data_IF_204381941109
#
_entry.id   IF_204381941109
#
_cell.length_a   1.000
_cell.length_b   1.000
_cell.length_c   1.000
_cell.angle_alpha   90.00
_cell.angle_beta   90.00
_cell.angle_gamma   90.00
#
_symmetry.space_group_name_H-M   'P 1'
#
loop_
_entity.id
_entity.type
_entity.pdbx_description
1 polymer ?
#
# COMPACT_ATOMS: atom_id res chain seq x y z
N UNK A 1 -33.71 -17.79 -21.54
CA UNK A 1 -33.74 -16.40 -21.03
C UNK A 1 -33.26 -15.97 -19.91
N UNK A 2 -33.37 -17.00 -18.47
CA UNK A 2 -32.71 -16.77 -17.19
C UNK A 2 -30.98 -17.21 -17.09
N UNK A 3 -30.39 -18.09 -18.05
CA UNK A 3 -29.00 -18.20 -18.29
C UNK A 3 -28.22 -16.97 -19.20
N UNK A 4 -28.74 -16.81 -19.94
CA UNK A 4 -28.40 -15.25 -21.05
C UNK A 4 -28.19 -14.49 -20.25
N UNK A 5 -29.57 -13.73 -19.19
CA UNK A 5 -29.51 -12.99 -17.99
C UNK A 5 -28.12 -13.16 -17.29
N UNK A 6 -28.06 -14.14 -16.74
CA UNK A 6 -27.02 -14.40 -15.87
C UNK A 6 -25.42 -14.05 -16.47
N UNK A 7 -25.21 -14.85 -17.39
CA UNK A 7 -23.55 -14.63 -17.88
C UNK A 7 -23.83 -12.85 -18.52
N UNK A 8 -24.27 -12.23 -18.67
CA UNK A 8 -24.34 -10.69 -19.22
C UNK A 8 -24.83 -9.84 -17.85
N UNK A 9 -25.12 -10.51 -16.18
CA UNK A 9 -24.49 -9.82 -15.51
C UNK A 9 -23.13 -10.18 -14.80
N UNK A 10 -22.36 -11.33 -14.78
CA UNK A 10 -20.84 -11.98 -14.77
C UNK A 10 -20.15 -11.21 -15.55
N UNK A 11 -20.55 -11.21 -16.81
CA UNK A 11 -19.58 -10.27 -18.17
C UNK A 11 -19.83 -8.67 -17.26
N UNK A 12 -20.66 -8.04 -16.57
CA UNK A 12 -20.67 -6.52 -16.31
C UNK A 12 -19.71 -6.46 -14.97
N UNK A 13 -19.89 -7.70 -13.80
CA UNK A 13 -19.47 -7.83 -13.06
C UNK A 13 -17.80 -7.53 -13.18
N UNK A 14 -17.38 -8.79 -14.32
CA UNK A 14 -16.05 -8.71 -14.32
C UNK A 14 -15.32 -7.45 -15.15
N UNK A 15 -16.34 -6.55 -15.94
CA UNK A 15 -15.40 -5.61 -16.65
C UNK A 15 -15.50 -4.05 -15.16
N UNK A 16 -16.44 -4.10 -14.29
CA UNK A 16 -16.06 -3.45 -13.30
C UNK A 16 -14.82 -3.02 -12.57
N UNK A 17 -14.06 -4.77 -12.46
CA UNK A 17 -13.17 -5.45 -11.80
C UNK A 17 -11.99 -4.79 -12.29
N UNK A 18 -11.99 -4.57 -13.63
CA UNK A 18 -10.69 -4.33 -14.30
C UNK A 18 -10.30 -2.68 -14.27
N UNK A 19 -11.10 -1.37 -13.78
CA UNK A 19 -10.61 -0.59 -13.42
C UNK A 19 -9.49 0.12 -12.57
N UNK A 20 -9.17 -0.99 -11.76
CA UNK A 20 -8.19 -0.82 -10.39
C UNK A 20 -6.53 -0.54 -10.65
N UNK A 21 -6.40 -1.28 -12.15
CA UNK A 21 -4.94 -0.78 -12.38
C UNK A 21 -4.20 0.79 -12.96
N UNK A 22 -4.61 1.28 -11.85
CA UNK A 22 -3.95 2.57 -12.24
C UNK A 22 -2.67 2.06 -12.85
N UNK A 23 -1.34 3.23 -13.44
CA UNK A 23 -0.28 2.93 -14.10
C UNK A 23 0.68 3.85 -12.87
N UNK A 24 0.77 3.23 -11.72
CA UNK A 24 1.49 3.72 -10.53
C UNK A 24 2.69 4.88 -11.67
N UNK A 25 2.41 5.95 -11.14
CA UNK A 25 3.20 6.67 -11.79
C UNK A 25 4.41 6.74 -10.88
N UNK A 26 5.44 6.09 -11.87
CA UNK A 26 7.24 5.74 -10.88
C UNK A 26 7.45 7.19 -10.81
N UNK A 27 6.99 8.28 -9.78
CA UNK A 27 6.86 9.48 -9.26
C UNK A 27 9.02 9.97 -9.06
N UNK A 28 9.43 8.99 -8.47
CA UNK A 28 10.65 8.30 -7.59
C UNK A 28 11.71 8.58 -8.99
N UNK A 29 11.67 8.13 -10.06
CA UNK A 29 12.57 8.28 -10.91
C UNK A 29 13.33 9.55 -11.15
N UNK A 30 11.91 10.34 -10.97
CA UNK A 30 12.31 12.07 -11.44
C UNK A 30 13.41 12.34 -10.52
N UNK A 31 13.69 11.99 -9.12
CA UNK A 31 14.34 12.45 -7.92
C UNK A 31 15.85 11.82 -7.96
N UNK A 32 16.01 10.78 -8.52
CA UNK A 32 17.38 9.68 -8.92
C UNK A 32 18.51 10.18 -9.17
N UNK A 33 18.51 11.09 -10.10
CA UNK A 33 19.33 12.24 -10.77
C UNK A 33 19.92 12.74 -9.76
N UNK A 34 19.19 13.62 -8.75
CA UNK A 34 19.95 14.90 -8.10
C UNK A 34 19.89 13.71 -6.63
N UNK A 35 19.37 12.88 -6.25
CA UNK A 35 20.17 12.19 -5.02
C UNK A 35 21.43 11.54 -5.25
N UNK A 36 21.93 11.68 -6.58
CA UNK A 36 23.37 11.14 -7.12
C UNK A 36 23.99 12.01 -7.17
N UNK A 37 23.08 13.21 -7.70
CA UNK A 37 24.55 14.27 -7.28
C UNK A 37 25.07 14.49 -6.18
N UNK A 38 23.75 14.95 -5.12
CA UNK A 38 23.74 15.15 -4.02
C UNK A 38 24.87 14.09 -3.06
N UNK A 39 24.88 12.55 -3.10
CA UNK A 39 25.41 12.00 -2.99
C UNK A 39 27.07 11.73 -3.21
N UNK A 40 27.02 12.51 -4.19
CA UNK A 40 28.60 12.73 -4.97
C UNK A 40 29.16 13.70 -3.97
N UNK A 41 28.58 15.07 -3.99
CA UNK A 41 28.55 16.23 -3.21
C UNK A 41 29.06 15.97 -1.82
N UNK A 42 28.36 14.90 -1.11
CA UNK A 42 28.42 14.67 -0.05
C UNK A 42 29.35 13.40 0.84
N UNK A 43 30.33 13.05 -0.23
CA UNK A 43 31.23 11.87 -0.90
C UNK A 43 31.03 10.84 -0.57
N UNK A 44 29.55 10.52 -0.30
CA UNK A 44 28.98 9.22 -0.41
C UNK A 44 29.25 8.21 -1.50
N UNK A 45 29.08 8.58 -2.68
CA UNK A 45 29.68 8.01 -3.69
C UNK A 45 31.06 8.86 -4.39
N UNK A 46 31.93 8.37 -4.67
CA UNK A 46 33.25 8.78 -5.34
C UNK A 46 33.19 9.25 -6.75
N UNK A 47 33.93 10.52 -6.62
CA UNK A 47 33.92 11.45 -8.21
C UNK A 47 34.16 10.70 -9.38
N UNK A 48 34.85 9.67 -9.54
CA UNK A 48 35.14 8.46 -10.17
C UNK A 48 34.54 7.26 -10.84
N UNK A 49 33.59 7.10 -9.49
CA UNK A 49 32.49 5.74 -9.98
C UNK A 49 32.06 6.07 -11.15
N UNK A 50 31.87 4.95 -11.74
CA UNK A 50 31.09 4.42 -13.05
C UNK A 50 29.71 3.95 -12.40
N UNK A 51 29.01 4.28 -12.44
CA UNK A 51 27.43 4.03 -11.92
C UNK A 51 26.90 3.31 -12.85
N UNK A 52 27.18 1.68 -12.73
CA UNK A 52 26.57 0.75 -13.97
C UNK A 52 25.16 0.19 -13.63
N UNK A 53 24.85 0.42 -13.08
CA UNK A 53 23.19 0.68 -12.87
C UNK A 53 22.41 1.06 -11.39
N UNK A 54 21.53 2.15 -11.91
CA UNK A 54 20.56 2.28 -10.95
C UNK A 54 19.32 1.85 -10.58
N UNK A 55 18.97 1.40 -9.55
CA UNK A 55 17.99 0.38 -9.23
C UNK A 55 17.07 0.84 -8.35
N UNK A 56 16.00 2.06 -9.10
CA UNK A 56 15.27 2.70 -8.45
C UNK A 56 14.60 1.95 -7.29
N UNK A 57 14.42 2.67 -6.08
CA UNK A 57 14.09 2.08 -5.09
C UNK A 57 12.22 1.86 -5.15
N UNK A 58 12.05 1.05 -4.20
CA UNK A 58 10.30 1.01 -4.61
C UNK A 58 10.12 2.00 -4.09
N UNK A 59 8.96 2.87 -4.43
CA UNK A 59 8.43 4.26 -4.13
C UNK A 59 7.76 3.91 -3.04
N UNK A 60 8.30 4.20 -1.56
CA UNK A 60 7.36 3.87 -0.29
C UNK A 60 6.39 4.94 -0.73
N UNK A 61 5.76 5.68 -1.07
CA UNK A 61 5.03 6.77 -1.23
C UNK A 61 4.25 5.67 -1.50
N UNK A 62 3.58 4.84 -2.38
CA UNK A 62 2.34 3.90 -2.92
C UNK A 62 2.24 2.83 -2.03
N UNK A 63 3.31 2.88 -0.62
CA UNK A 63 3.54 1.59 0.10
C UNK A 63 2.79 2.30 1.53
N UNK A 64 2.78 3.43 1.65
CA UNK A 64 2.86 4.33 2.66
C UNK A 64 1.19 4.23 2.99
N UNK A 65 0.49 4.30 1.93
CA UNK A 65 -1.05 4.22 1.52
C UNK A 65 -1.43 3.23 2.64
N UNK A 66 -1.16 3.46 3.64
CA UNK A 66 -1.62 2.56 4.81
C UNK A 66 -3.04 3.75 5.37
N UNK A 67 -4.16 3.21 5.00
CA UNK A 67 -5.27 4.19 5.55
C UNK A 67 -5.17 4.29 6.57
N UNK A 68 -4.83 5.18 7.29
CA UNK A 68 -4.84 5.98 8.70
C UNK A 68 -6.38 5.45 9.32
N UNK A 69 -7.32 5.67 8.49
CA UNK A 69 -8.52 4.87 9.10
C UNK A 69 -9.27 3.37 8.74
N UNK A 70 -8.19 2.79 8.72
CA UNK A 70 -8.41 1.57 8.52
C UNK A 70 -8.93 0.86 9.66
N UNK A 71 -10.17 0.50 10.31
CA UNK A 71 -10.44 0.40 11.41
C UNK A 71 -10.10 -1.48 11.47
N UNK A 72 -9.16 -1.46 12.72
CA UNK A 72 -8.48 -2.95 12.96
C UNK A 72 -9.55 -3.78 13.73
N UNK A 73 -10.09 -5.06 12.96
CA UNK A 73 -11.39 -5.72 13.79
C UNK A 73 -10.30 -7.17 14.70
N UNK A 74 -10.34 -6.73 16.00
CA UNK A 74 -9.78 -7.77 16.84
C UNK A 74 -10.42 -9.14 17.08
N UNK A 75 -11.63 -9.12 16.73
CA UNK A 75 -12.21 -10.31 16.46
C UNK A 75 -11.39 -11.58 15.91
N UNK A 76 -11.59 -11.09 14.51
CA UNK A 76 -10.54 -12.18 13.25
C UNK A 76 -9.27 -12.08 13.12
N UNK A 77 -8.53 -11.34 14.41
CA UNK A 77 -7.11 -11.58 14.70
C UNK A 77 -7.53 -12.45 16.15
N UNK A 78 -7.97 -12.28 17.15
CA UNK A 78 -8.01 -13.02 18.24
C UNK A 78 -9.18 -13.92 18.94
N UNK A 79 -9.99 -14.07 18.08
CA UNK A 79 -11.53 -14.69 17.79
C UNK A 79 -11.17 -16.15 18.93
N UNK A 80 -10.26 -16.79 18.30
CA UNK A 80 -10.02 -18.20 18.39
C UNK A 80 -8.84 -18.46 20.16
N UNK A 81 -8.08 -17.87 20.32
CA UNK A 81 -7.51 -17.99 21.53
C UNK A 81 -7.91 -16.77 23.00
N UNK A 82 -9.13 -15.15 22.57
CA UNK A 82 -8.89 -14.50 23.56
C UNK A 82 -10.90 -14.39 23.78
N UNK A 83 -11.71 -14.51 25.15
CA UNK A 83 -12.82 -14.67 24.84
C UNK A 83 -13.40 -13.08 24.31
N UNK A 84 -14.56 -13.01 24.03
CA UNK A 84 -15.41 -12.28 23.33
C UNK A 84 -15.12 -11.08 24.28
N UNK A 85 -15.58 -10.66 25.10
CA UNK A 85 -15.66 -9.86 26.63
C UNK A 85 -14.10 -9.04 26.81
N UNK A 86 -13.13 -9.68 26.55
CA UNK A 86 -11.71 -9.45 26.48
C UNK A 86 -11.38 -8.52 25.58
N UNK A 87 -11.77 -8.67 24.19
CA UNK A 87 -11.98 -8.48 22.88
C UNK A 87 -12.91 -7.37 22.81
N UNK A 88 -13.79 -7.18 22.91
CA UNK A 88 -14.46 -6.26 23.16
C UNK A 88 -13.95 -4.88 24.24
N UNK A 89 -13.68 -5.24 25.08
CA UNK A 89 -12.75 -3.68 25.90
C UNK A 89 -11.43 -3.56 25.04
N UNK A 90 -10.72 -4.41 24.26
CA UNK A 90 -9.63 -4.03 23.86
C UNK A 90 -10.20 -3.06 22.38
N UNK A 91 -10.99 -3.51 21.80
CA UNK A 91 -11.61 -3.18 20.50
C UNK A 91 -11.64 -1.52 21.20
N UNK A 92 -12.61 -1.17 22.09
CA UNK A 92 -13.00 0.00 22.72
C UNK A 92 -11.25 0.84 23.18
N UNK A 93 -10.53 0.37 23.52
CA UNK A 93 -9.35 0.96 23.69
C UNK A 93 -8.56 1.51 22.73
N UNK A 94 -8.55 0.18 21.07
CA UNK A 94 -7.85 0.51 20.34
C UNK A 94 -8.19 1.72 19.59
N UNK A 95 -9.73 1.45 19.44
CA UNK A 95 -10.33 2.61 18.61
C UNK A 95 -10.36 4.02 18.99
N UNK A 96 -9.57 3.69 20.06
CA UNK A 96 -9.35 5.73 20.85
C UNK A 96 -8.19 6.32 20.47
N UNK A 97 -6.85 5.06 20.08
CA UNK A 97 -6.21 5.45 19.32
C UNK A 97 -6.13 6.13 18.29
N UNK A 98 -4.90 7.41 18.38
CA UNK A 98 -5.01 8.29 17.14
C UNK A 98 -6.54 9.19 16.88
N UNK A 99 -7.03 9.30 17.87
CA UNK A 99 -8.34 10.59 17.69
C UNK A 99 -7.42 11.74 17.98
N UNK A 100 -5.97 11.72 18.58
CA UNK A 100 -5.43 13.18 19.13
C UNK A 100 -4.99 13.83 18.05
#
# INVERSE_FOLDING_TARGET
MKTFALCSLLAVVLLACSTHSLPQTREGAAYTNEAIRQAQQTLLIPKDAQIQNVQEGIELGAYEQIPGNQRINLFDILGDTVPSEVINNLQSQVDQIGRN
#
